data_IF_189842032899
#
_entry.id   IF_189842032899
#
_cell.length_a   1.000
_cell.length_b   1.000
_cell.length_c   1.000
_cell.angle_alpha   90.00
_cell.angle_beta   90.00
_cell.angle_gamma   90.00
#
_symmetry.space_group_name_H-M   'P 1'
#
loop_
_entity.id
_entity.type
_entity.pdbx_description
1 polymer ?
#
# COMPACT_ATOMS: atom_id res chain seq x y z
N UNK A 1 -2.06 -22.39 -32.60
CA UNK A 1 -0.83 -22.86 -31.86
C UNK A 1 -0.13 -24.28 -32.30
N UNK A 2 1.43 -23.61 -32.23
CA UNK A 2 2.81 -24.27 -33.02
C UNK A 2 2.36 -24.13 -34.33
N UNK A 3 1.52 -23.30 -35.48
CA UNK A 3 1.33 -22.77 -36.85
C UNK A 3 0.13 -23.98 -36.98
N UNK A 4 -0.69 -24.45 -36.22
CA UNK A 4 -2.10 -24.75 -36.86
C UNK A 4 -2.97 -24.05 -36.20
N UNK A 5 -4.27 -23.61 -36.94
CA UNK A 5 -5.01 -22.71 -36.86
C UNK A 5 -5.93 -23.45 -35.75
N UNK A 6 -6.32 -22.57 -34.84
CA UNK A 6 -7.49 -22.64 -33.74
C UNK A 6 -8.96 -22.56 -34.02
N UNK A 7 -9.85 -23.18 -34.21
CA UNK A 7 -11.33 -22.74 -34.40
C UNK A 7 -12.13 -23.33 -33.21
N UNK A 8 -11.91 -24.27 -32.23
CA UNK A 8 -12.73 -25.11 -30.91
C UNK A 8 -12.19 -23.58 -29.68
N UNK A 9 -13.63 -23.54 -29.05
CA UNK A 9 -13.46 -22.72 -28.37
C UNK A 9 -12.88 -21.06 -28.46
N UNK A 10 -12.94 -20.56 -29.49
CA UNK A 10 -12.33 -19.31 -30.13
C UNK A 10 -13.89 -18.14 -30.28
N UNK A 11 -13.91 -17.54 -29.58
CA UNK A 11 -14.69 -16.36 -29.29
C UNK A 11 -14.46 -15.24 -30.00
N UNK A 12 -15.46 -15.16 -31.64
CA UNK A 12 -15.16 -14.03 -32.42
C UNK A 12 -15.96 -12.85 -32.44
N UNK A 13 -15.57 -11.74 -31.97
CA UNK A 13 -16.29 -10.54 -32.00
C UNK A 13 -16.50 -10.25 -33.37
N UNK A 14 -17.29 -10.21 -34.31
CA UNK A 14 -18.01 -9.52 -35.35
C UNK A 14 -17.28 -7.98 -35.66
N UNK A 15 -16.90 -7.96 -36.85
CA UNK A 15 -16.71 -6.72 -37.41
C UNK A 15 -17.67 -5.50 -36.76
N UNK A 16 -17.20 -4.05 -35.82
CA UNK A 16 -17.87 -2.95 -35.63
C UNK A 16 -17.36 -1.98 -35.80
N UNK A 17 -18.20 -1.02 -36.28
CA UNK A 17 -17.83 0.35 -36.30
C UNK A 17 -17.04 1.29 -35.25
N UNK A 18 -16.26 1.54 -35.14
CA UNK A 18 -15.84 2.47 -34.13
C UNK A 18 -16.25 4.29 -33.60
N UNK A 19 -16.78 4.73 -34.91
CA UNK A 19 -17.28 5.97 -34.98
C UNK A 19 -15.91 7.00 -35.27
N UNK A 20 -15.13 6.54 -35.31
CA UNK A 20 -13.81 7.45 -36.21
C UNK A 20 -13.43 7.48 -37.91
N UNK A 21 -14.64 6.08 -38.39
CA UNK A 21 -14.03 5.64 -39.78
C UNK A 21 -13.34 4.85 -39.41
N UNK A 22 -13.02 4.08 -38.74
CA UNK A 22 -12.36 2.91 -38.31
C UNK A 22 -13.01 1.65 -37.23
N UNK A 23 -12.89 0.45 -37.78
CA UNK A 23 -13.11 -1.10 -37.56
C UNK A 23 -12.70 -1.41 -36.53
N UNK A 24 -13.32 -2.59 -35.27
CA UNK A 24 -12.72 -2.64 -34.26
C UNK A 24 -13.37 -4.33 -34.62
N UNK A 25 -12.62 -5.36 -34.49
CA UNK A 25 -12.66 -6.84 -34.36
C UNK A 25 -11.94 -7.91 -33.46
N UNK A 26 -12.28 -8.42 -32.79
CA UNK A 26 -11.25 -9.08 -31.73
C UNK A 26 -11.35 -10.50 -31.82
N UNK A 27 -10.67 -11.40 -31.68
CA UNK A 27 -11.22 -12.94 -31.05
C UNK A 27 -10.43 -13.02 -29.80
N UNK A 28 -11.38 -14.25 -29.48
CA UNK A 28 -10.29 -14.50 -27.89
C UNK A 28 -10.44 -15.95 -27.77
N UNK A 29 -9.56 -16.58 -27.16
CA UNK A 29 -9.39 -18.19 -26.87
C UNK A 29 -8.69 -17.80 -25.85
N UNK A 30 -9.50 -19.57 -25.07
CA UNK A 30 -8.71 -20.17 -23.67
C UNK A 30 -7.58 -20.67 -23.98
N UNK A 31 -6.63 -20.24 -22.93
CA UNK A 31 -5.12 -20.77 -23.09
C UNK A 31 -4.55 -21.02 -21.87
N UNK A 32 -4.28 -22.57 -21.73
CA UNK A 32 -3.71 -23.24 -20.99
C UNK A 32 -2.52 -22.27 -19.51
N UNK A 33 -2.59 -21.96 -19.26
CA UNK A 33 -1.37 -21.22 -18.00
C UNK A 33 -0.06 -22.55 -18.46
N UNK A 34 0.90 -21.09 -18.88
CA UNK A 34 2.25 -21.55 -19.40
C UNK A 34 2.50 -22.06 -20.88
N UNK A 35 1.29 -22.40 -21.47
CA UNK A 35 1.41 -22.29 -22.80
C UNK A 35 1.45 -21.23 -23.46
N UNK A 36 0.63 -20.11 -23.63
CA UNK A 36 0.21 -18.81 -23.73
C UNK A 36 2.15 -18.67 -25.00
N UNK A 37 2.62 -18.80 -25.10
CA UNK A 37 3.94 -18.71 -25.59
C UNK A 37 3.73 -19.35 -27.29
N UNK A 38 3.05 -20.68 -26.83
CA UNK A 38 2.63 -21.55 -27.87
C UNK A 38 1.63 -20.78 -29.28
N UNK A 39 1.18 -20.41 -28.90
CA UNK A 39 0.26 -19.30 -29.08
C UNK A 39 0.55 -17.95 -29.64
N UNK A 40 -0.22 -17.82 -31.52
CA UNK A 40 0.16 -16.44 -32.50
C UNK A 40 -0.90 -15.79 -32.65
N UNK A 41 -1.23 -14.98 -32.64
CA UNK A 41 -2.26 -13.98 -33.24
C UNK A 41 -1.74 -13.82 -34.48
N UNK A 42 -2.67 -14.19 -35.93
CA UNK A 42 -2.32 -13.93 -36.96
C UNK A 42 -3.54 -13.18 -37.77
N UNK A 43 -3.12 -11.42 -37.83
CA UNK A 43 -3.64 -10.93 -38.49
C UNK A 43 -4.23 -10.79 -40.19
N UNK A 44 -4.84 -10.95 -41.09
CA UNK A 44 -4.88 -10.51 -42.20
C UNK A 44 -5.31 -9.56 -42.59
N UNK A 45 -5.47 -8.56 -42.89
CA UNK A 45 -5.80 -7.38 -43.49
C UNK A 45 -5.81 -6.53 -44.72
N UNK A 46 -5.87 -6.41 -45.65
CA UNK A 46 -5.96 -5.17 -47.06
C UNK A 46 -5.16 -4.21 -46.97
N UNK A 47 -4.77 -3.47 -45.69
CA UNK A 47 -3.80 -2.40 -45.30
C UNK A 47 -2.52 -2.78 -45.32
N UNK A 48 -2.51 -4.01 -44.69
CA UNK A 48 -0.86 -4.72 -44.03
C UNK A 48 -0.37 -5.56 -45.85
N UNK A 49 0.96 -5.00 -46.66
CA UNK A 49 1.57 -5.69 -47.22
C UNK A 49 1.97 -7.58 -46.67
N UNK A 50 1.90 -7.78 -45.83
CA UNK A 50 2.18 -9.05 -44.89
C UNK A 50 1.45 -9.23 -43.70
N UNK A 51 0.99 -10.61 -43.37
CA UNK A 51 0.34 -10.88 -42.32
C UNK A 51 1.07 -10.82 -41.33
N UNK A 52 0.46 -9.73 -40.10
CA UNK A 52 0.79 -9.50 -39.27
C UNK A 52 0.70 -10.51 -37.71
N UNK A 53 1.31 -10.69 -37.41
CA UNK A 53 1.94 -12.17 -36.14
C UNK A 53 2.55 -11.83 -35.11
N UNK A 54 1.39 -11.45 -34.00
CA UNK A 54 2.05 -11.31 -32.66
C UNK A 54 1.96 -12.55 -31.92
N UNK A 55 2.43 -12.34 -30.90
CA UNK A 55 2.88 -13.65 -29.84
C UNK A 55 2.38 -13.11 -28.45
N UNK A 56 2.04 -13.56 -27.48
CA UNK A 56 1.82 -13.10 -26.46
C UNK A 56 3.07 -12.94 -25.25
N UNK A 57 2.90 -11.73 -24.72
CA UNK A 57 4.59 -11.24 -24.09
C UNK A 57 3.40 -11.26 -22.98
N UNK A 58 4.19 -11.47 -21.48
CA UNK A 58 3.99 -11.18 -20.13
C UNK A 58 3.66 -9.95 -19.83
N UNK A 59 3.02 -9.86 -18.62
CA UNK A 59 2.54 -8.29 -18.42
C UNK A 59 4.24 -7.58 -17.76
N UNK A 60 4.84 -7.33 -18.29
CA UNK A 60 6.47 -6.55 -17.71
C UNK A 60 5.80 -5.68 -16.41
N UNK A 61 5.99 -6.70 -15.35
CA UNK A 61 6.18 -5.96 -13.78
C UNK A 61 7.42 -5.95 -13.88
N UNK A 62 7.98 -4.38 -13.87
CA UNK A 62 8.65 -3.22 -13.74
C UNK A 62 9.14 -3.95 -12.28
N UNK A 63 10.24 -4.37 -11.92
CA UNK A 63 10.68 -4.67 -10.91
C UNK A 63 11.18 -3.41 -10.14
N UNK A 64 11.74 -2.48 -10.37
CA UNK A 64 12.06 -1.31 -10.35
C UNK A 64 10.63 -0.50 -9.89
N UNK A 65 9.37 -0.34 -10.59
CA UNK A 65 8.42 0.23 -10.22
C UNK A 65 8.05 -0.10 -8.64
N UNK A 66 7.85 -2.01 -8.71
CA UNK A 66 7.75 -2.16 -7.60
C UNK A 66 8.41 -2.19 -5.99
N UNK A 67 9.77 -2.04 -6.87
CA UNK A 67 11.07 -1.34 -5.61
C UNK A 67 10.61 0.06 -4.88
N UNK A 68 10.46 1.03 -6.15
CA UNK A 68 10.08 2.37 -5.71
C UNK A 68 8.79 2.50 -4.71
N UNK A 69 7.43 1.82 -5.20
CA UNK A 69 6.41 1.55 -4.45
C UNK A 69 7.22 1.06 -2.98
N UNK A 70 7.57 0.03 -2.82
CA UNK A 70 8.18 -0.60 -1.36
C UNK A 70 9.23 0.58 -0.86
N UNK A 71 10.17 0.69 -1.79
CA UNK A 71 10.80 2.27 -0.89
C UNK A 71 10.26 3.69 -0.48
N UNK A 72 8.76 4.10 -1.10
CA UNK A 72 8.20 4.90 -0.34
C UNK A 72 7.33 4.59 0.82
N UNK A 73 6.89 3.61 0.50
CA UNK A 73 6.45 3.11 1.71
C UNK A 73 7.54 2.71 2.85
N UNK A 74 8.45 1.94 3.14
CA UNK A 74 9.26 1.94 3.98
C UNK A 74 9.61 3.57 4.84
N UNK A 75 9.73 4.30 3.69
CA UNK A 75 10.20 5.98 4.21
C UNK A 75 9.43 6.50 5.16
N UNK A 76 7.64 6.58 4.54
CA UNK A 76 7.02 7.20 5.20
C UNK A 76 6.54 6.31 6.91
N UNK A 77 6.73 4.98 6.50
CA UNK A 77 6.47 4.37 8.12
C UNK A 77 7.75 5.09 9.00
N UNK A 78 9.09 5.09 8.46
CA UNK A 78 10.02 5.79 8.97
C UNK A 78 9.97 7.27 9.58
N UNK A 79 9.11 8.10 8.79
CA UNK A 79 9.15 9.44 9.29
C UNK A 79 8.06 9.13 10.18
N UNK A 80 6.93 8.39 10.34
CA UNK A 80 5.98 8.62 11.23
C UNK A 80 6.60 8.02 12.38
N UNK A 81 7.19 7.10 12.75
CA UNK A 81 8.02 6.26 13.62
C UNK A 81 8.83 7.28 14.42
N UNK A 82 9.26 8.46 13.50
CA UNK A 82 10.82 9.30 13.96
C UNK A 82 9.27 10.26 14.82
N UNK A 83 8.43 11.05 14.56
CA UNK A 83 7.65 12.29 14.52
C UNK A 83 6.72 11.55 15.82
N UNK A 84 6.30 10.50 16.13
CA UNK A 84 5.33 9.55 17.27
C UNK A 84 6.99 9.68 18.94
N UNK A 85 7.99 9.21 17.97
CA UNK A 85 9.41 9.08 19.19
C UNK A 85 9.42 10.12 19.70
N UNK A 86 10.06 11.69 18.39
CA UNK A 86 9.81 12.98 19.24
C UNK A 86 8.69 13.50 20.13
N UNK A 87 7.66 13.13 19.49
CA UNK A 87 6.43 13.62 20.38
C UNK A 87 6.36 12.96 21.98
N UNK A 88 6.63 11.61 21.69
CA UNK A 88 6.47 11.00 23.27
C UNK A 88 7.40 11.34 24.07
N UNK A 89 8.78 11.78 23.64
CA UNK A 89 10.12 12.42 24.51
C UNK A 89 9.56 13.80 24.80
N UNK A 90 9.04 14.78 23.81
CA UNK A 90 8.90 16.34 24.19
C UNK A 90 7.67 15.99 25.34
N UNK A 91 6.80 15.01 25.70
CA UNK A 91 5.75 15.33 26.35
C UNK A 91 6.64 15.03 27.39
N UNK A 92 6.99 13.55 27.90
CA UNK A 92 7.75 12.92 28.83
C UNK A 92 8.88 14.05 29.47
N UNK A 93 9.97 15.07 28.94
CA UNK A 93 10.27 15.89 29.22
C UNK A 93 9.59 17.50 29.98
N UNK A 94 8.34 17.70 28.83
CA UNK A 94 7.87 18.81 29.59
C UNK A 94 6.65 18.20 30.76
N UNK A 95 6.54 17.42 31.47
CA UNK A 95 6.42 16.34 32.66
C UNK A 95 6.88 16.80 33.81
N UNK A 96 8.89 16.90 33.41
CA UNK A 96 9.41 16.79 34.59
C UNK A 96 9.42 18.45 35.21
N UNK A 97 9.00 18.90 34.45
CA UNK A 97 9.22 20.44 34.52
C UNK A 97 7.71 20.83 35.29
N UNK A 98 6.90 20.46 35.23
CA UNK A 98 5.72 20.77 35.69
C UNK A 98 5.30 20.30 37.46
N UNK A 99 6.54 19.36 37.78
CA UNK A 99 6.33 18.53 39.26
C UNK A 99 6.87 19.23 39.96
N UNK A 100 7.42 20.35 39.60
CA UNK A 100 8.57 20.95 40.70
C UNK A 100 8.00 22.40 41.29
N UNK A 101 6.57 22.64 40.51
CA UNK A 101 6.17 23.76 41.28
C UNK A 101 4.96 23.52 42.10
N UNK A 102 4.59 22.37 42.05
CA UNK A 102 3.81 22.10 43.12
C UNK A 102 3.89 21.18 44.52
N UNK A 103 4.97 21.03 44.49
CA UNK A 103 5.54 20.79 45.99
C UNK A 103 6.00 21.74 46.90
N UNK A 104 5.03 22.72 47.05
CA UNK A 104 5.21 23.60 47.76
C UNK A 104 3.81 24.93 48.20
N UNK A 105 2.91 24.33 48.80
CA UNK A 105 1.64 24.26 49.02
C UNK A 105 1.63 23.29 50.41
N UNK A 106 1.82 23.54 51.33
CA UNK A 106 1.27 23.54 53.06
C UNK A 106 2.15 23.54 53.95
N UNK A 107 3.04 24.59 54.10
CA UNK A 107 3.58 24.98 55.10
C UNK A 107 3.03 26.41 55.89
N UNK A 108 1.99 26.69 56.73
CA UNK A 108 1.76 27.70 57.37
C UNK A 108 1.17 26.88 58.89
N UNK A 109 1.52 27.79 59.68
CA UNK A 109 1.56 27.29 61.31
C UNK A 109 0.67 27.99 61.87
N UNK A 110 -0.15 27.71 62.16
CA UNK A 110 -0.76 28.45 63.71
C UNK A 110 -1.70 27.51 64.77
N UNK A 111 -1.28 27.34 66.20
CA UNK A 111 -1.72 27.60 66.77
C UNK A 111 -2.69 26.58 67.19
N UNK A 112 -2.27 26.02 69.09
CA UNK A 112 -3.23 24.94 69.73
C UNK A 112 -2.80 24.14 70.93
N UNK A 113 -2.61 24.72 71.56
CA UNK A 113 -1.79 24.08 72.70
C UNK A 113 -2.84 23.12 73.41
N UNK A 114 -2.56 22.05 73.54
CA UNK A 114 -2.65 20.93 75.31
C UNK A 114 -1.74 20.43 75.94
N UNK A 115 -1.35 20.73 77.12
CA UNK A 115 -1.21 19.49 77.79
C UNK A 115 -2.52 19.00 78.20
N UNK A 116 -1.64 17.43 78.33
CA UNK A 116 -2.34 16.74 79.45
C UNK A 116 -1.05 15.47 79.72
N UNK A 117 -0.35 15.14 80.53
CA UNK A 117 0.12 13.95 80.83
C UNK A 117 -0.60 13.01 81.70
N UNK A 118 -1.10 11.75 80.94
CA UNK A 118 -2.12 10.60 81.79
C UNK A 118 -0.90 9.28 81.96
N UNK A 119 -0.70 9.46 83.09
CA UNK A 119 0.51 8.40 83.98
C UNK A 119 -0.25 6.96 83.94
N UNK A 120 0.36 5.92 83.47
CA UNK A 120 -0.33 4.57 83.69
C UNK A 120 -0.49 4.05 85.24
N UNK A 121 -1.42 3.14 84.98
CA UNK A 121 -2.28 2.36 86.10
C UNK A 121 -1.67 1.15 85.88
N UNK A 122 -1.57 0.82 87.42
CA UNK A 122 -2.09 -0.28 88.06
C UNK A 122 -2.96 -0.91 88.06
#
# INVERSE_FOLDING_TARGET
RNGEDQTQDMELVETRPSGDRTFQKWVALVVPSGEEQRYTCRVQHEGLQEPLTLRWEPPQTSFLTVGIIVALVVLVVAVVAVVAGAVIWRKKRSGEKGRIYTQAASSDSAQGSDVSLTVPKV
#
